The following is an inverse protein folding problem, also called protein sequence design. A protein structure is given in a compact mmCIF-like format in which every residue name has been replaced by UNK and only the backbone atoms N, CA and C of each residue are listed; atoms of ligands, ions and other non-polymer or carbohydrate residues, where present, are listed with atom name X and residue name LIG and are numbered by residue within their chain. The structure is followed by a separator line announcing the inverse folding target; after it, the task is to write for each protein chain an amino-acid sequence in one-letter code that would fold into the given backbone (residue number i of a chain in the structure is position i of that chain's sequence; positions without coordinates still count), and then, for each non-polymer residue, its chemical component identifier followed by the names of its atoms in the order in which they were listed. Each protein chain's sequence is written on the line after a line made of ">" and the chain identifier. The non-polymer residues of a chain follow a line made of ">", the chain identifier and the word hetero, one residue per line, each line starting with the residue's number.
data_IF_638924402933
#
_entry.id   IF_638924402933
#
_cell.length_a   1.000
_cell.length_b   1.000
_cell.length_c   1.000
_cell.angle_alpha   90.00
_cell.angle_beta   90.00
_cell.angle_gamma   90.00
#
_symmetry.space_group_name_H-M   'P 1'
#
loop_
_entity.id
_entity.type
_entity.pdbx_description
1 polymer ?
#
# COMPACT_ATOMS: atom_id res chain seq x y z
N UNK A 1 0.05 26.56 -6.43
CA UNK A 1 -1.21 26.04 -6.47
C UNK A 1 -1.75 25.70 -5.34
N UNK A 2 -3.27 25.68 -5.16
CA UNK A 2 -3.52 25.68 -3.29
C UNK A 2 -4.59 24.34 -3.37
N UNK A 3 -4.35 23.47 -3.84
CA UNK A 3 -4.50 21.91 -3.43
C UNK A 3 -3.80 21.21 -1.95
N UNK A 4 -4.73 20.63 -1.36
CA UNK A 4 -4.24 19.98 -0.33
C UNK A 4 -3.40 18.78 -1.08
N UNK A 5 -2.95 18.01 -0.54
CA UNK A 5 -2.15 16.38 -0.51
C UNK A 5 -3.47 15.37 -1.18
N UNK A 6 -4.38 15.65 0.07
CA UNK A 6 -5.31 14.72 0.02
C UNK A 6 -6.36 15.02 -1.72
N UNK A 7 -6.59 16.31 -1.26
CA UNK A 7 -6.86 16.88 -2.94
C UNK A 7 -6.61 15.96 -4.19
N UNK A 8 -5.17 16.51 -4.43
CA UNK A 8 -4.67 15.99 -5.19
C UNK A 8 -4.43 14.07 -5.53
N UNK A 9 -4.46 13.81 -4.52
CA UNK A 9 -4.36 12.14 -4.70
C UNK A 9 -5.77 11.74 -4.80
N UNK A 10 -7.28 12.10 -4.08
CA UNK A 10 -8.22 12.06 -4.56
C UNK A 10 -9.24 12.30 -5.74
N UNK A 11 -8.41 13.47 -6.28
CA UNK A 11 -8.67 13.73 -8.38
C UNK A 11 -8.20 13.27 -8.65
N UNK A 12 -8.94 12.35 -9.87
CA UNK A 12 -8.11 11.56 -10.51
C UNK A 12 -7.47 12.04 -11.51
N UNK A 13 -8.02 13.17 -12.06
CA UNK A 13 -7.07 13.84 -13.10
C UNK A 13 -6.20 14.84 -12.48
N UNK A 14 -6.27 15.86 -11.41
CA UNK A 14 -4.67 15.94 -10.66
C UNK A 14 -3.98 14.54 -10.40
N UNK A 15 -4.23 13.87 -9.76
CA UNK A 15 -3.68 13.04 -9.75
C UNK A 15 -2.75 11.99 -10.54
N UNK A 16 -3.47 12.18 -11.80
CA UNK A 16 -3.04 11.93 -13.40
C UNK A 16 -2.19 12.83 -14.09
N UNK A 17 -2.43 14.59 -13.46
CA UNK A 17 -1.73 15.70 -13.77
C UNK A 17 0.34 15.86 -13.39
N UNK A 18 0.16 15.13 -11.67
CA UNK A 18 1.30 15.06 -11.35
C UNK A 18 2.49 13.99 -11.26
N UNK A 19 1.48 12.49 -11.32
CA UNK A 19 1.97 11.43 -11.61
C UNK A 19 2.80 11.88 -13.63
N UNK A 20 2.19 12.57 -14.13
CA UNK A 20 2.93 12.53 -15.41
C UNK A 20 3.90 14.00 -15.59
N UNK A 21 4.02 14.34 -14.60
CA UNK A 21 4.78 15.74 -14.60
C UNK A 21 6.63 14.99 -14.88
N UNK A 22 6.58 14.50 -14.00
CA UNK A 22 7.86 13.95 -14.37
C UNK A 22 8.07 13.26 -15.97
N UNK A 23 7.44 12.55 -16.28
CA UNK A 23 7.24 12.09 -17.94
C UNK A 23 7.88 12.96 -18.47
N UNK A 24 6.68 14.30 -18.90
CA UNK A 24 6.66 15.70 -19.48
C UNK A 24 8.08 16.45 -19.15
N UNK A 25 8.94 16.33 -18.07
CA UNK A 25 10.05 17.37 -17.35
C UNK A 25 11.58 16.43 -18.11
N UNK A 26 10.86 14.85 -17.59
CA UNK A 26 12.33 14.46 -17.75
C UNK A 26 12.69 13.25 -18.92
N UNK A 27 11.45 12.98 -19.57
CA UNK A 27 11.18 12.00 -20.37
C UNK A 27 11.28 10.56 -19.78
N UNK A 28 11.31 10.12 -18.29
CA UNK A 28 11.43 8.92 -17.86
C UNK A 28 10.36 7.47 -18.61
N UNK A 29 10.79 6.63 -18.65
CA UNK A 29 10.28 5.31 -19.19
C UNK A 29 8.90 5.07 -18.23
N UNK A 30 9.24 5.42 -17.20
CA UNK A 30 7.55 5.32 -16.43
C UNK A 30 7.46 5.68 -15.27
N UNK A 31 6.07 5.90 -15.43
CA UNK A 31 4.90 6.73 -14.37
C UNK A 31 4.87 5.91 -12.77
N UNK A 32 4.56 6.68 -12.05
CA UNK A 32 3.73 6.49 -11.13
C UNK A 32 2.55 6.92 -10.31
N UNK A 33 1.84 5.74 -10.04
CA UNK A 33 0.39 6.06 -9.29
C UNK A 33 1.41 7.46 -8.49
N UNK A 34 -0.03 8.80 -8.43
CA UNK A 34 0.43 9.62 -7.43
C UNK A 34 -0.66 9.52 -6.22
N UNK A 35 -0.55 9.30 -5.58
CA UNK A 35 -0.99 8.31 -4.14
C UNK A 35 -0.46 7.89 -2.87
N UNK A 36 -1.36 7.45 -1.71
CA UNK A 36 -0.42 7.08 -0.83
C UNK A 36 -0.94 6.02 0.17
N UNK A 37 -0.14 5.13 0.45
CA UNK A 37 0.36 3.81 1.07
C UNK A 37 -1.20 3.69 2.58
N UNK A 38 -1.54 4.36 2.88
CA UNK A 38 -1.88 4.65 4.22
C UNK A 38 -3.77 5.07 3.72
N UNK A 39 -4.27 5.44 2.85
CA UNK A 39 -5.53 5.07 2.14
C UNK A 39 -6.31 4.14 2.57
N UNK A 40 -5.28 2.72 2.42
CA UNK A 40 -6.61 1.48 2.78
C UNK A 40 -6.88 1.83 4.04
N UNK A 41 -5.67 2.36 5.48
CA UNK A 41 -6.01 2.34 6.75
C UNK A 41 -7.48 2.97 6.82
N UNK A 42 -7.47 4.44 5.95
CA UNK A 42 -8.48 5.18 6.13
C UNK A 42 -9.81 4.59 5.50
N UNK A 43 -9.86 3.93 4.49
CA UNK A 43 -10.98 3.35 4.28
C UNK A 43 -11.45 2.01 5.02
N UNK A 44 -10.80 1.69 6.14
CA UNK A 44 -11.01 1.14 7.23
C UNK A 44 -11.40 1.97 8.44
N UNK A 45 -11.82 2.85 8.12
CA UNK A 45 -12.74 4.08 8.99
C UNK A 45 -12.06 5.31 10.45
N UNK A 46 -10.41 4.62 9.60
CA UNK A 46 -9.16 5.88 10.35
C UNK A 46 -9.32 6.78 10.19
N UNK A 47 -9.94 7.96 10.44
CA UNK A 47 -9.33 9.47 9.62
C UNK A 47 -7.90 9.82 9.66
N UNK A 48 -7.68 9.91 8.36
CA UNK A 48 -6.28 10.41 8.32
C UNK A 48 -6.51 11.88 7.43
N UNK A 49 -5.10 12.23 7.85
CA UNK A 49 -4.86 13.77 7.64
C UNK A 49 -3.58 13.76 7.41
N UNK A 50 -3.00 14.90 6.19
CA UNK A 50 -1.59 15.69 6.17
C UNK A 50 -1.74 16.79 6.37
N UNK A 51 -0.67 16.93 7.28
CA UNK A 51 -0.52 18.29 7.87
C UNK A 51 1.01 18.10 8.91
N UNK A 52 1.99 18.19 8.36
CA UNK A 52 2.46 18.33 6.81
C UNK A 52 2.68 16.46 6.32
N UNK A 53 2.82 16.16 7.60
CA UNK A 53 2.68 14.15 6.95
C UNK A 53 1.52 13.36 7.53
N UNK A 54 0.97 12.11 7.76
CA UNK A 54 0.29 11.79 7.65
C UNK A 54 0.16 11.90 9.13
N UNK A 55 -1.21 11.85 9.92
CA UNK A 55 -1.89 11.84 11.36
C UNK A 55 -3.34 11.03 11.51
N UNK A 56 -3.18 10.09 11.98
CA UNK A 56 -4.22 9.35 12.45
C UNK A 56 -5.07 9.97 13.55
N UNK A 57 -6.14 10.45 13.28
CA UNK A 57 -6.76 10.73 14.60
C UNK A 57 -6.47 9.71 15.76
N UNK A 58 -6.82 8.42 15.61
CA UNK A 58 -6.65 7.57 16.67
C UNK A 58 -6.31 6.21 15.71
N UNK A 59 -6.54 5.03 16.85
CA UNK A 59 -5.36 3.94 16.26
C UNK A 59 -6.29 2.69 16.81
N UNK A 60 -5.84 1.52 15.74
CA UNK A 60 -6.73 0.17 16.07
C UNK A 60 -6.40 -0.49 16.93
N UNK A 61 -6.60 -1.14 17.80
CA UNK A 61 -6.15 -1.83 18.81
C UNK A 61 -7.17 -3.58 19.08
N UNK A 62 -6.67 -3.86 20.18
CA UNK A 62 -7.76 -5.11 20.85
C UNK A 62 -9.50 -5.51 20.73
N UNK A 63 -9.80 -3.95 21.26
CA UNK A 63 -11.33 -3.54 21.16
C UNK A 63 -11.74 -3.32 20.15
N UNK A 64 -11.32 -1.96 19.54
CA UNK A 64 -12.25 -1.80 18.32
C UNK A 64 -11.88 -2.15 17.20
N UNK A 65 -10.73 -2.86 16.41
CA UNK A 65 -10.72 -4.00 15.29
C UNK A 65 -11.53 -4.03 14.67
N UNK A 66 -12.80 -4.68 15.11
CA UNK A 66 -13.82 -5.32 14.66
C UNK A 66 -14.67 -4.37 13.74
N UNK A 67 -14.68 -3.13 14.17
CA UNK A 67 -15.31 -2.04 13.76
C UNK A 67 -14.68 -1.50 12.54
N UNK A 68 -13.15 -1.82 12.45
CA UNK A 68 -12.71 -1.58 11.54
C UNK A 68 -12.03 -2.82 10.27
N UNK A 69 -12.82 -3.82 10.15
CA UNK A 69 -12.83 -4.77 9.50
C UNK A 69 -13.30 -5.26 7.80
N UNK A 70 -14.30 -4.08 7.90
CA UNK A 70 -14.71 -4.22 6.64
C UNK A 70 -14.02 -4.13 5.36
N UNK A 71 -13.28 -5.05 4.98
CA UNK A 71 -12.89 -4.77 3.60
C UNK A 71 -13.50 -4.35 2.46
N UNK A 72 -14.95 -4.57 2.62
CA UNK A 72 -15.64 -4.08 0.77
C UNK A 72 -15.60 -3.03 1.19
N UNK A 73 -15.91 -2.18 2.13
CA UNK A 73 -16.15 -0.48 2.53
C UNK A 73 -14.72 0.03 1.64
N UNK A 74 -13.88 -0.43 2.52
CA UNK A 74 -12.31 -0.27 2.56
C UNK A 74 -11.67 -0.05 0.82
N UNK A 75 -12.11 -1.20 -0.24
CA UNK A 75 -11.85 -0.87 -0.88
C UNK A 75 -12.77 -0.19 -1.88
N UNK A 76 -14.09 0.06 -1.82
CA UNK A 76 -14.55 0.75 -2.42
C UNK A 76 -14.35 2.44 -2.17
N UNK A 77 -13.91 2.69 -0.89
CA UNK A 77 -13.02 3.96 -0.51
C UNK A 77 -11.99 4.28 -1.71
N UNK A 78 -11.43 3.00 -2.09
CA UNK A 78 -9.94 2.91 -2.32
C UNK A 78 -10.46 3.23 -3.96
N UNK A 79 -11.87 3.12 -4.57
CA UNK A 79 -11.77 3.30 -6.05
C UNK A 79 -10.61 4.31 -6.73
N UNK A 80 -10.87 5.69 -6.07
CA UNK A 80 -10.35 7.13 -6.85
C UNK A 80 -8.84 6.87 -6.94
N UNK A 81 -7.90 5.43 -6.70
CA UNK A 81 -6.53 5.05 -6.51
C UNK A 81 -7.00 4.62 -8.38
N UNK A 82 -7.66 4.00 -8.08
CA UNK A 82 -8.37 3.05 -9.98
C UNK A 82 -8.30 3.95 -10.91
N UNK A 83 -9.20 4.76 -10.41
CA UNK A 83 -9.37 6.37 -11.62
C UNK A 83 -8.52 6.95 -11.61
N UNK A 84 -7.89 6.87 -10.80
CA UNK A 84 -6.40 7.91 -10.79
C UNK A 84 -5.11 7.01 -12.22
N UNK A 85 -5.09 5.54 -11.45
CA UNK A 85 -4.39 4.76 -12.79
C UNK A 85 -4.85 4.86 -14.33
N UNK A 86 -6.49 4.69 -14.23
CA UNK A 86 -7.20 4.87 -15.57
C UNK A 86 -6.63 5.68 -16.49
N UNK A 87 -6.86 7.48 -15.48
CA UNK A 87 -6.40 8.25 -16.09
C UNK A 87 -5.22 9.10 -16.45
N UNK A 88 -4.05 8.62 -15.45
CA UNK A 88 -3.15 8.17 -15.86
C UNK A 88 -2.75 7.67 -17.00
N UNK A 89 -3.38 6.40 -17.06
CA UNK A 89 -2.60 5.62 -18.26
C UNK A 89 -3.53 5.80 -19.80
N UNK A 90 -4.36 6.93 -19.67
CA UNK A 90 -5.07 7.35 -21.45
C UNK A 90 -4.10 8.32 -21.68
N UNK A 91 -3.32 8.97 -20.45
CA UNK A 91 -2.69 10.26 -21.11
C UNK A 91 -1.42 10.00 -21.11
N UNK A 92 -0.64 8.83 -20.62
CA UNK A 92 0.20 8.43 -20.70
C UNK A 92 0.82 7.86 -22.11
N UNK A 93 2.18 8.32 -23.14
CA UNK A 93 2.27 7.42 -24.05
C UNK A 93 2.35 5.90 -23.93
N UNK A 94 2.00 5.08 -25.29
CA UNK A 94 1.24 3.49 -24.91
C UNK A 94 2.78 3.35 -25.12
N UNK A 95 4.39 3.77 -25.15
CA UNK A 95 5.35 3.09 -25.23
C UNK A 95 6.06 3.09 -23.61
N UNK A 96 5.34 4.29 -22.23
CA UNK A 96 5.94 4.01 -21.20
C UNK A 96 5.23 3.42 -20.60
N UNK A 97 5.51 2.94 -19.58
CA UNK A 97 4.86 2.02 -18.37
C UNK A 97 4.98 3.08 -16.88
N UNK A 98 3.39 2.16 -16.73
CA UNK A 98 2.24 2.86 -15.13
C UNK A 98 2.50 1.87 -14.18
N UNK A 99 3.60 1.97 -13.39
CA UNK A 99 3.32 1.41 -12.56
C UNK A 99 2.56 1.93 -11.03
N UNK A 100 1.83 0.83 -10.55
CA UNK A 100 0.92 0.83 -9.37
C UNK A 100 1.65 0.60 -8.03
N UNK A 101 1.17 0.89 -6.76
CA UNK A 101 1.71 0.45 -5.30
C UNK A 101 0.87 0.44 -4.35
N UNK A 102 1.17 -0.25 -3.50
CA UNK A 102 0.24 -0.49 -2.27
C UNK A 102 1.49 -0.16 -0.90
N UNK A 103 1.11 -0.16 0.36
CA UNK A 103 1.71 -0.14 1.54
C UNK A 103 1.73 -1.64 1.79
N UNK A 104 3.02 -2.39 2.23
CA UNK A 104 3.22 -3.68 2.77
C UNK A 104 2.84 -4.13 4.26
N UNK A 105 2.31 -5.32 4.43
CA UNK A 105 1.32 -5.88 5.55
C UNK A 105 1.59 -4.92 7.23
N UNK A 106 3.04 -5.31 6.81
CA UNK A 106 3.69 -4.82 8.49
C UNK A 106 3.45 -3.39 8.34
N UNK A 107 3.79 -2.78 7.39
CA UNK A 107 4.10 -1.25 7.47
C UNK A 107 3.04 -0.68 7.68
N UNK A 108 1.83 -1.25 7.04
CA UNK A 108 0.44 -0.39 7.33
C UNK A 108 -0.03 -1.22 8.61
N UNK A 109 0.61 -1.89 9.04
CA UNK A 109 -0.36 -2.42 10.82
C UNK A 109 0.45 -1.18 11.39
N UNK A 110 1.78 -1.32 11.63
CA UNK A 110 2.18 0.04 12.43
C UNK A 110 1.98 0.74 12.48
N UNK A 111 1.42 1.80 11.10
CA UNK A 111 0.87 2.46 11.40
C UNK A 111 -0.61 2.71 11.63
N UNK A 112 -1.59 1.79 11.74
CA UNK A 112 -2.82 1.42 11.67
C UNK A 112 -2.55 1.38 13.31
N UNK A 113 -1.58 0.62 14.11
CA UNK A 113 -2.08 0.44 15.54
C UNK A 113 -1.21 1.48 16.23
N UNK A 114 -0.03 2.27 15.59
CA UNK A 114 0.39 3.39 16.18
C UNK A 114 1.84 2.85 16.72
N UNK A 115 2.75 3.68 16.93
CA UNK A 115 4.31 3.53 17.01
C UNK A 115 4.30 2.47 19.12
N UNK A 116 3.74 2.95 19.66
CA UNK A 116 3.82 2.87 21.18
C UNK A 116 2.44 1.49 21.63
N UNK A 117 2.32 0.88 20.29
CA UNK A 117 0.97 -0.13 20.82
C UNK A 117 1.31 -1.17 21.66
N UNK A 118 0.61 -1.41 22.63
CA UNK A 118 1.00 -2.62 23.27
C UNK A 118 -0.07 -3.89 23.13
N UNK A 119 -0.54 -4.55 21.86
CA UNK A 119 -0.97 -5.54 21.51
C UNK A 119 -0.19 -6.68 21.30
N UNK A 120 -0.41 -8.01 21.32
CA UNK A 120 0.20 -9.23 21.58
C UNK A 120 0.45 -9.24 19.94
N UNK A 121 1.38 -10.23 19.82
CA UNK A 121 2.24 -10.65 18.03
C UNK A 121 1.13 -11.28 17.80
N UNK A 122 0.16 -12.46 18.57
CA UNK A 122 -0.85 -13.23 17.76
C UNK A 122 -1.75 -12.20 16.61
N UNK A 123 -2.09 -11.66 17.98
CA UNK A 123 -3.17 -10.23 17.58
C UNK A 123 -2.93 -9.75 16.17
N UNK A 124 -1.51 -9.14 16.17
CA UNK A 124 -1.10 -8.82 14.78
C UNK A 124 -0.81 -9.47 13.98
N UNK A 125 -0.79 -10.85 13.94
CA UNK A 125 -0.74 -12.05 13.14
C UNK A 125 -2.36 -12.14 12.41
N UNK A 126 -3.24 -12.00 13.42
CA UNK A 126 -4.14 -12.72 13.29
C UNK A 126 -5.03 -11.32 12.15
N UNK A 127 -5.18 -9.93 12.53
CA UNK A 127 -5.52 -8.40 12.23
C UNK A 127 -5.08 -8.55 11.09
N UNK A 128 -3.58 -8.80 10.79
CA UNK A 128 -2.89 -9.21 9.04
C UNK A 128 -3.50 -10.00 8.03
N UNK A 129 -3.76 -11.23 8.80
CA UNK A 129 -4.18 -11.90 7.92
C UNK A 129 -5.95 -11.92 7.93
N UNK A 130 -6.69 -11.31 8.78
CA UNK A 130 -8.39 -11.30 8.49
C UNK A 130 -8.29 -10.08 7.64
N UNK A 131 -7.81 -9.20 7.65
CA UNK A 131 -8.34 -7.81 7.18
C UNK A 131 -7.29 -6.98 6.55
N UNK A 132 -6.18 -6.76 6.82
CA UNK A 132 -4.69 -6.21 5.89
C UNK A 132 -4.43 -6.93 4.57
N UNK A 133 -3.62 -8.08 4.84
CA UNK A 133 -3.68 -8.93 3.28
C UNK A 133 -4.74 -9.11 2.45
N UNK A 134 -5.34 -9.31 3.24
CA UNK A 134 -6.99 -9.51 2.12
C UNK A 134 -7.62 -8.00 1.38
N UNK A 135 -7.19 -7.14 2.25
CA UNK A 135 -7.52 -5.61 1.47
C UNK A 135 -6.75 -5.41 0.70
N UNK A 136 -5.09 -5.29 0.78
CA UNK A 136 -4.18 -4.91 -0.08
C UNK A 136 -4.11 -6.11 -1.09
N UNK A 137 -4.11 -7.22 -0.81
CA UNK A 137 -4.79 -7.88 -2.46
C UNK A 137 -5.60 -7.63 -2.95
N UNK A 138 -7.18 -6.85 -3.09
CA UNK A 138 -8.18 -6.53 -3.51
C UNK A 138 -7.33 -5.26 -4.34
N UNK A 139 -6.52 -4.04 -3.27
CA UNK A 139 -6.39 -3.17 -3.78
C UNK A 139 -5.26 -3.37 -4.77
N UNK A 140 -4.40 -3.99 -4.86
CA UNK A 140 -3.31 -4.59 -5.72
C UNK A 140 -4.35 -4.63 -7.47
N UNK A 141 -5.28 -5.86 -6.94
CA UNK A 141 -6.18 -6.25 -8.08
C UNK A 141 -6.85 -5.08 -8.74
N UNK A 142 -7.18 -4.10 -7.90
CA UNK A 142 -7.81 -2.73 -8.41
C UNK A 142 -7.20 -1.59 -8.91
N UNK A 143 -5.44 -1.68 -8.75
CA UNK A 143 -4.87 -1.11 -9.38
C UNK A 143 -4.53 -1.84 -11.11
N UNK A 144 -4.03 -2.98 -10.73
CA UNK A 144 -3.61 -4.15 -12.23
C UNK A 144 -5.08 -3.70 -13.83
N UNK A 145 -6.13 -4.13 -13.18
CA UNK A 145 -7.54 -4.55 -13.65
C UNK A 145 -7.81 -2.46 -14.35
N UNK A 146 -7.08 -1.85 -13.55
CA UNK A 146 -7.88 0.17 -14.15
C UNK A 146 -6.31 0.57 -14.83
N UNK A 147 -5.56 -0.37 -15.29
CA UNK A 147 -4.09 -0.22 -16.21
C UNK A 147 -2.33 -0.67 -15.94
N UNK A 148 -2.66 -0.48 -14.67
CA UNK A 148 -1.25 -0.19 -13.72
C UNK A 148 -0.38 -1.73 -14.59
N UNK A 149 0.70 -1.59 -14.93
CA UNK A 149 1.38 -2.93 -15.11
C UNK A 149 2.15 -3.44 -14.25
N UNK A 150 2.47 -2.92 -13.14
CA UNK A 150 2.41 -3.52 -12.24
C UNK A 150 2.41 -2.75 -10.84
N UNK A 151 2.80 -3.87 -9.78
CA UNK A 151 2.21 -2.98 -8.53
C UNK A 151 3.44 -3.20 -7.66
N UNK A 152 4.09 -2.22 -6.68
CA UNK A 152 5.07 -2.26 -5.93
C UNK A 152 4.17 -2.37 -4.33
N UNK A 153 4.61 -3.40 -3.51
CA UNK A 153 4.14 -3.68 -2.17
C UNK A 153 5.82 -3.00 -1.76
N UNK A 154 5.64 -1.53 -0.88
CA UNK A 154 6.44 -0.91 -0.16
C UNK A 154 6.39 -1.31 1.32
N UNK A 155 7.23 -2.30 2.23
CA UNK A 155 7.20 -2.75 3.07
C UNK A 155 8.14 -2.24 4.10
N UNK A 156 8.35 -0.61 4.28
CA UNK A 156 10.01 -0.43 4.69
C UNK A 156 10.10 -0.60 6.27
N UNK A 157 8.41 -0.92 7.04
CA UNK A 157 8.61 -1.61 8.51
C UNK A 157 9.40 -2.65 8.70
N UNK A 158 9.30 -3.46 7.78
CA UNK A 158 9.99 -4.62 8.02
C UNK A 158 11.15 -5.18 8.43
N UNK A 159 12.29 -4.18 8.41
CA UNK A 159 13.77 -3.97 8.86
C UNK A 159 13.88 -3.95 10.10
N UNK A 160 12.54 -3.81 11.23
CA UNK A 160 12.76 -3.97 12.50
C UNK A 160 12.02 -5.50 12.80
N UNK A 161 11.76 -5.97 12.39
CA UNK A 161 11.07 -7.17 12.35
C UNK A 161 12.49 -8.14 13.14
N UNK A 162 11.97 -9.44 13.45
CA UNK A 162 13.06 -10.38 13.66
C UNK A 162 12.69 -11.65 12.89
N UNK A 163 14.29 -11.83 12.31
CA UNK A 163 14.12 -12.99 11.33
C UNK A 163 13.35 -14.60 11.58
N UNK A 164 13.19 -14.76 13.17
CA UNK A 164 11.95 -15.52 13.19
C UNK A 164 10.96 -15.51 13.21
N UNK A 165 10.55 -14.26 13.32
CA UNK A 165 9.05 -14.01 12.79
C UNK A 165 9.10 -14.03 11.53
N UNK A 166 9.88 -12.99 10.67
CA UNK A 166 10.00 -13.01 8.95
C UNK A 166 9.55 -14.43 8.59
N UNK A 167 10.82 -15.33 8.94
CA UNK A 167 10.71 -16.67 8.50
C UNK A 167 9.69 -17.87 8.92
N UNK A 168 8.67 -17.55 10.04
CA UNK A 168 8.06 -18.66 10.11
C UNK A 168 6.50 -17.90 10.09
N UNK A 169 5.90 -16.44 10.23
CA UNK A 169 4.92 -16.28 10.26
C UNK A 169 4.80 -15.40 8.69
N UNK A 170 5.64 -14.50 8.75
CA UNK A 170 5.38 -13.33 7.57
C UNK A 170 5.57 -13.65 6.48
N UNK A 171 6.41 -14.56 6.13
CA UNK A 171 6.26 -14.99 4.69
C UNK A 171 5.18 -15.57 4.25
N UNK A 172 4.28 -16.11 4.85
CA UNK A 172 2.63 -16.76 4.66
C UNK A 172 1.82 -15.33 4.48
N UNK A 173 2.25 -14.46 5.13
CA UNK A 173 1.09 -13.55 5.38
C UNK A 173 1.59 -12.51 3.43
N UNK A 174 2.90 -12.67 2.97
CA UNK A 174 3.25 -12.17 1.91
C UNK A 174 2.64 -13.20 1.17
N UNK A 175 3.11 -14.58 1.14
CA UNK A 175 2.16 -15.42 -0.17
C UNK A 175 0.92 -14.95 -1.00
N UNK A 176 0.12 -14.62 -0.99
CA UNK A 176 -0.79 -14.04 -1.16
C UNK A 176 -0.59 -12.97 -2.19
N UNK A 177 0.52 -12.20 -2.08
CA UNK A 177 0.36 -10.80 -2.50
C UNK A 177 1.51 -11.12 -3.74
N UNK A 178 1.96 -12.50 -3.60
CA UNK A 178 3.05 -12.80 -4.78
C UNK A 178 2.47 -12.88 -6.24
N UNK A 179 2.73 -12.09 -7.60
CA UNK A 179 1.98 -12.28 -8.31
C UNK A 179 3.31 -12.05 -9.68
N UNK A 180 2.68 -12.21 -10.54
CA UNK A 180 3.42 -12.00 -12.14
C UNK A 180 3.88 -10.73 -12.11
N UNK A 181 2.71 -9.72 -11.72
CA UNK A 181 2.67 -8.58 -11.69
C UNK A 181 2.85 -7.72 -10.36
N UNK A 182 3.55 -8.37 -9.69
CA UNK A 182 4.04 -7.72 -8.09
C UNK A 182 5.59 -7.50 -8.29
N UNK A 183 5.59 -6.34 -7.56
CA UNK A 183 7.56 -6.41 -6.87
C UNK A 183 7.20 -6.28 -5.38
N UNK A 184 8.50 -5.89 -4.99
CA UNK A 184 8.74 -5.91 -3.41
C UNK A 184 9.61 -5.34 -2.99
N UNK A 185 9.57 -3.97 -2.01
CA UNK A 185 10.15 -3.12 -1.80
C UNK A 185 10.06 -2.88 -0.12
N UNK A 186 11.97 -3.31 0.35
CA UNK A 186 11.83 -2.82 1.89
C UNK A 186 13.05 -2.41 1.89
N UNK A 187 13.19 -2.18 3.23
CA UNK A 187 14.23 -1.38 4.06
C UNK A 187 14.54 -1.82 4.89
N UNK A 188 16.23 -2.32 5.41
CA UNK A 188 16.94 -2.55 6.50
C UNK A 188 16.36 -4.38 7.08
N UNK A 189 15.92 -4.71 5.57
CA UNK A 189 15.63 -6.36 6.01
C UNK A 189 16.80 -7.24 6.26
N UNK A 190 16.85 -7.72 7.54
CA UNK A 190 17.88 -8.72 7.74
C UNK A 190 18.36 -9.77 6.13
N UNK A 191 19.42 -9.60 6.19
CA UNK A 191 20.10 -9.93 4.81
C UNK A 191 19.49 -11.83 4.88
N UNK A 192 19.85 -12.31 6.25
CA UNK A 192 19.27 -13.83 6.62
C UNK A 192 17.91 -14.07 5.62
N UNK A 193 17.17 -13.32 5.43
CA UNK A 193 15.77 -13.03 4.99
C UNK A 193 15.93 -12.91 3.69
N UNK A 194 16.66 -12.65 2.81
CA UNK A 194 16.60 -12.58 1.55
C UNK A 194 16.47 -13.47 0.63
N UNK A 195 17.22 -14.83 0.98
CA UNK A 195 17.03 -16.18 0.16
C UNK A 195 15.52 -16.50 0.28
N UNK A 196 14.83 -16.19 1.44
CA UNK A 196 13.25 -16.71 1.73
C UNK A 196 12.60 -16.00 0.89
N UNK A 197 12.80 -14.40 0.47
CA UNK A 197 11.78 -14.25 -0.35
C UNK A 197 12.19 -14.40 -2.06
N UNK A 198 13.43 -14.72 -1.92
CA UNK A 198 13.98 -15.25 -4.09
C UNK A 198 12.99 -16.60 -4.14
N UNK A 199 12.62 -17.59 -2.99
CA UNK A 199 11.91 -19.07 -3.04
C UNK A 199 10.88 -18.46 -3.19
N UNK A 200 10.55 -17.34 -2.19
CA UNK A 200 8.93 -17.01 -2.88
C UNK A 200 8.61 -16.80 -4.53
N UNK A 201 9.14 -15.78 -5.21
CA UNK A 201 9.13 -15.78 -6.71
C UNK A 201 9.37 -14.01 -7.03
N UNK A 202 10.46 -13.56 -5.65
CA UNK A 202 11.00 -12.26 -6.03
C UNK A 202 12.38 -12.13 -5.95
#
# INVERSE_FOLDING_TARGET
>A
KNYTFEELCKNPKLAAETALGPINDFDFDVSILFSDILFPIEGLGVPLKFDPGPKFEWFINEENYKDHSNIELAVKHMEFQARAVTATREALPAKKSLIGFVGGPWTLLNYAIGKDAKVSLGWKTEYMNEVIMPLLVRNIHLQLDAGAEKVMILDSGVGNMSESYFKKHYVNILQPMIQTDTGYYTQHLNSRCLPTLYKMGW
#
